data_IF_291307862444
#
_entry.id   IF_291307862444
#
_cell.length_a   1.000
_cell.length_b   1.000
_cell.length_c   1.000
_cell.angle_alpha   90.00
_cell.angle_beta   90.00
_cell.angle_gamma   90.00
#
_symmetry.space_group_name_H-M   'P 1'
#
loop_
_entity.id
_entity.type
_entity.pdbx_description
1 polymer ?
#
# COMPACT_ATOMS: atom_id res chain seq x y z
N UNK A 1 2.20 -23.44 -13.27
CA UNK A 1 3.21 -23.49 -12.07
C UNK A 1 4.60 -22.69 -12.32
N UNK A 2 5.23 -21.62 -11.29
CA UNK A 2 6.59 -21.05 -11.62
C UNK A 2 7.45 -21.85 -11.59
N UNK A 3 8.68 -22.21 -12.49
CA UNK A 3 9.62 -22.69 -12.02
C UNK A 3 11.04 -21.45 -12.08
N UNK A 4 12.08 -22.37 -11.11
CA UNK A 4 13.02 -21.46 -10.76
C UNK A 4 14.19 -22.40 -11.97
N UNK A 5 14.67 -21.32 -12.95
CA UNK A 5 15.51 -21.96 -13.60
C UNK A 5 17.11 -21.20 -13.23
N UNK A 6 17.67 -22.28 -12.66
CA UNK A 6 19.27 -22.08 -12.05
C UNK A 6 20.36 -22.16 -13.42
N UNK A 7 20.38 -23.13 -14.41
CA UNK A 7 21.31 -23.34 -15.12
C UNK A 7 22.29 -22.23 -15.86
N UNK A 8 21.66 -20.93 -15.93
CA UNK A 8 22.51 -19.92 -16.44
C UNK A 8 23.49 -19.46 -15.14
N UNK A 9 23.14 -19.82 -14.04
CA UNK A 9 23.89 -19.37 -12.97
C UNK A 9 25.45 -19.87 -12.46
N UNK A 10 25.61 -21.35 -13.16
CA UNK A 10 26.16 -22.31 -12.87
C UNK A 10 28.00 -21.90 -13.01
N UNK A 11 28.09 -20.70 -14.28
CA UNK A 11 29.37 -20.26 -14.38
C UNK A 11 29.73 -18.71 -12.96
N UNK A 12 28.45 -18.74 -12.24
CA UNK A 12 29.02 -17.43 -11.47
C UNK A 12 29.20 -17.81 -9.68
N UNK A 13 28.46 -19.44 -9.80
CA UNK A 13 28.46 -20.25 -8.48
C UNK A 13 29.68 -21.14 -8.21
N UNK A 14 30.44 -21.51 -6.93
CA UNK A 14 31.43 -22.12 -6.86
C UNK A 14 30.62 -23.71 -7.37
N UNK A 15 31.22 -24.58 -7.25
CA UNK A 15 30.58 -26.09 -7.92
C UNK A 15 30.25 -26.53 -5.89
N UNK A 16 29.17 -26.96 -6.40
CA UNK A 16 28.48 -27.77 -4.61
C UNK A 16 27.94 -26.28 -4.32
N UNK A 17 28.19 -24.79 -4.60
CA UNK A 17 27.49 -23.79 -3.84
C UNK A 17 25.96 -24.19 -3.09
N UNK A 18 25.10 -24.55 -3.75
CA UNK A 18 23.71 -24.67 -3.60
C UNK A 18 23.88 -25.94 -2.27
N UNK A 19 24.68 -26.76 -2.57
CA UNK A 19 23.98 -28.25 -1.69
C UNK A 19 24.93 -27.29 -0.15
N UNK A 20 26.13 -26.80 -0.49
CA UNK A 20 27.12 -26.49 0.74
C UNK A 20 25.80 -25.51 1.74
N UNK A 21 24.95 -24.76 1.08
CA UNK A 21 23.81 -23.59 1.43
C UNK A 21 22.60 -24.07 2.26
N UNK A 22 22.25 -25.64 2.18
CA UNK A 22 21.04 -25.87 2.12
C UNK A 22 21.08 -26.66 4.26
N UNK A 23 21.32 -26.56 4.86
CA UNK A 23 21.49 -26.75 5.80
C UNK A 23 21.51 -25.45 6.51
N UNK A 24 21.83 -24.37 5.90
CA UNK A 24 21.85 -23.01 6.64
C UNK A 24 20.37 -22.33 5.94
N UNK A 25 20.24 -22.68 4.97
CA UNK A 25 18.66 -21.85 4.26
C UNK A 25 17.40 -23.12 5.19
N UNK A 26 17.85 -24.45 5.51
CA UNK A 26 16.76 -24.66 6.40
C UNK A 26 16.69 -24.18 7.71
N UNK A 27 17.67 -24.01 8.41
CA UNK A 27 17.41 -23.71 9.56
C UNK A 27 17.07 -22.02 9.84
N UNK A 28 17.18 -21.17 8.79
CA UNK A 28 16.49 -19.80 8.93
C UNK A 28 15.14 -20.11 8.25
N UNK A 29 14.82 -21.05 7.51
CA UNK A 29 13.47 -21.32 7.17
C UNK A 29 12.43 -22.52 8.43
N UNK A 30 13.17 -22.73 9.04
CA UNK A 30 12.25 -23.42 10.09
C UNK A 30 12.32 -22.79 11.22
N UNK A 31 12.99 -21.28 11.47
CA UNK A 31 12.91 -20.45 12.25
C UNK A 31 11.88 -19.42 12.30
N UNK A 32 12.08 -19.17 10.47
CA UNK A 32 11.05 -18.13 10.42
C UNK A 32 9.56 -18.89 10.34
N UNK A 33 9.24 -19.88 10.04
CA UNK A 33 8.04 -20.81 10.27
C UNK A 33 8.10 -20.72 11.85
N UNK A 34 8.78 -20.91 12.75
CA UNK A 34 8.48 -21.22 14.39
C UNK A 34 8.19 -19.93 14.66
N UNK A 35 8.77 -18.48 14.10
CA UNK A 35 8.60 -17.38 14.83
C UNK A 35 9.87 -16.89 15.90
N UNK A 36 10.49 -17.81 15.97
CA UNK A 36 11.44 -17.91 17.21
C UNK A 36 12.79 -17.38 17.00
N UNK A 37 13.39 -16.65 15.93
CA UNK A 37 14.23 -16.09 15.82
C UNK A 37 14.95 -14.50 16.02
N UNK A 38 15.70 -13.67 15.43
CA UNK A 38 15.68 -12.32 15.41
C UNK A 38 14.60 -11.70 14.54
N UNK A 39 13.84 -10.96 15.63
CA UNK A 39 12.88 -10.33 14.68
C UNK A 39 11.22 -11.24 14.36
N UNK A 40 11.16 -11.93 15.46
CA UNK A 40 10.06 -13.06 15.31
C UNK A 40 8.75 -12.31 15.59
N UNK A 41 9.49 -11.21 16.51
CA UNK A 41 8.06 -10.74 16.79
C UNK A 41 7.25 -9.69 15.64
N UNK A 42 7.77 -9.68 14.43
CA UNK A 42 7.64 -9.42 12.99
C UNK A 42 7.41 -10.17 12.05
N UNK A 43 6.89 -11.16 12.42
CA UNK A 43 7.01 -12.42 11.33
C UNK A 43 4.92 -12.82 10.94
N UNK A 44 4.38 -12.18 11.44
CA UNK A 44 3.03 -12.14 11.37
C UNK A 44 2.19 -12.01 9.86
N UNK A 45 3.19 -11.67 9.03
CA UNK A 45 3.27 -11.81 7.76
C UNK A 45 2.91 -13.18 7.21
N UNK A 46 3.82 -13.73 7.72
CA UNK A 46 3.90 -15.56 7.42
C UNK A 46 2.71 -15.90 7.14
N UNK A 47 1.93 -15.92 8.08
CA UNK A 47 0.95 -16.62 8.55
C UNK A 47 -0.52 -15.91 7.50
N UNK A 48 -0.50 -14.63 7.78
CA UNK A 48 -1.59 -13.81 6.92
C UNK A 48 -1.95 -13.91 5.85
N UNK A 49 -1.84 -14.74 4.71
CA UNK A 49 -2.56 -15.23 3.80
C UNK A 49 -3.91 -16.09 4.12
N UNK A 50 -3.39 -16.53 4.96
CA UNK A 50 -4.50 -18.19 5.57
C UNK A 50 -5.18 -17.71 6.61
N UNK A 51 -4.55 -16.44 7.41
CA UNK A 51 -5.03 -16.38 8.57
C UNK A 51 -5.71 -14.65 9.19
N UNK A 52 -6.16 -14.30 7.85
CA UNK A 52 -6.33 -12.88 8.45
C UNK A 52 -7.47 -12.54 8.81
N UNK A 53 -7.78 -11.71 9.46
CA UNK A 53 -9.08 -10.75 9.70
C UNK A 53 -10.46 -10.87 8.95
N UNK A 54 -11.05 -11.99 9.05
CA UNK A 54 -12.04 -11.94 7.80
C UNK A 54 -13.44 -10.64 8.10
N UNK A 55 -13.46 -10.19 9.13
CA UNK A 55 -14.27 -9.07 9.82
C UNK A 55 -13.64 -7.82 8.83
N UNK A 56 -12.20 -7.55 9.38
CA UNK A 56 -11.71 -6.37 8.55
C UNK A 56 -11.38 -6.90 6.94
N UNK A 57 -11.38 -7.76 7.07
CA UNK A 57 -10.99 -8.05 5.10
C UNK A 57 -12.52 -7.02 4.54
N UNK A 58 -13.66 -8.02 5.17
CA UNK A 58 -14.99 -7.28 4.47
C UNK A 58 -15.43 -6.37 4.51
N UNK A 59 -14.98 -5.08 5.61
CA UNK A 59 -15.12 -3.76 5.82
C UNK A 59 -13.75 -3.18 4.90
N UNK A 60 -12.92 -3.74 4.41
CA UNK A 60 -11.90 -3.32 2.81
C UNK A 60 -12.31 -3.60 2.12
N UNK A 61 -13.47 -4.35 2.00
CA UNK A 61 -14.25 -5.01 0.85
C UNK A 61 -15.27 -3.64 0.75
N UNK A 62 -15.74 -3.59 1.79
CA UNK A 62 -17.10 -2.49 1.94
C UNK A 62 -16.32 -1.15 1.32
N UNK A 63 -15.62 -0.47 1.86
CA UNK A 63 -14.65 0.39 1.37
C UNK A 63 -14.82 0.76 -0.42
N UNK A 64 -13.18 -0.40 -0.58
CA UNK A 64 -13.30 -0.53 -1.68
C UNK A 64 -14.77 -0.27 -2.57
N UNK A 65 -15.60 -0.83 -2.26
CA UNK A 65 -16.87 -0.61 -3.40
C UNK A 65 -17.31 0.74 -2.92
N UNK A 66 -17.27 1.29 -1.79
CA UNK A 66 -17.78 2.82 -1.82
C UNK A 66 -17.12 3.76 -2.57
N UNK A 67 -15.03 3.56 -2.61
CA UNK A 67 -14.78 4.58 -3.78
C UNK A 67 -15.50 4.32 -4.83
N UNK A 68 -15.46 3.04 -5.40
CA UNK A 68 -15.93 2.84 -6.76
C UNK A 68 -17.20 3.77 -7.34
N UNK A 69 -18.19 4.08 -6.11
CA UNK A 69 -19.24 4.32 -6.78
C UNK A 69 -19.45 6.07 -6.56
N UNK A 70 -17.97 6.24 -5.33
CA UNK A 70 -18.34 7.73 -5.21
C UNK A 70 -17.19 8.53 -5.63
N UNK A 71 -16.18 7.91 -6.60
CA UNK A 71 -14.48 8.59 -7.01
C UNK A 71 -14.39 7.95 -8.47
N UNK A 72 -13.78 8.90 -9.57
CA UNK A 72 -12.88 8.62 -10.48
C UNK A 72 -11.64 8.43 -10.54
N UNK A 73 -11.13 8.83 -9.02
CA UNK A 73 -9.66 8.74 -8.63
C UNK A 73 -9.93 8.83 -7.46
N UNK A 74 -8.89 7.53 -7.15
CA UNK A 74 -8.38 7.32 -6.15
C UNK A 74 -6.80 7.73 -5.89
N UNK A 75 -6.50 8.40 -4.86
CA UNK A 75 -5.07 8.96 -4.54
C UNK A 75 -4.51 7.64 -3.26
N UNK A 76 -3.46 7.00 -3.37
CA UNK A 76 -2.79 6.52 -2.40
C UNK A 76 -1.77 7.32 -2.19
N UNK A 77 -1.62 7.38 -0.51
CA UNK A 77 -0.73 8.60 -0.25
C UNK A 77 0.18 7.70 1.20
N UNK A 78 1.46 7.28 0.23
CA UNK A 78 2.01 6.27 1.16
C UNK A 78 3.61 6.52 0.63
N UNK A 79 4.54 5.64 1.30
CA UNK A 79 5.63 5.67 1.14
C UNK A 79 6.03 4.29 1.23
N UNK A 80 7.43 3.31 0.76
CA UNK A 80 7.99 2.55 0.84
C UNK A 80 7.06 1.09 0.44
N UNK A 81 7.22 0.36 1.88
CA UNK A 81 6.17 -0.61 1.89
C UNK A 81 4.51 -0.03 2.21
N UNK A 82 4.12 0.78 2.31
CA UNK A 82 2.97 1.24 2.63
C UNK A 82 2.16 1.12 1.10
N UNK A 83 3.04 1.29 0.33
CA UNK A 83 2.26 1.52 -1.52
C UNK A 83 2.75 0.85 -2.30
N UNK A 84 4.53 0.16 -2.19
CA UNK A 84 4.88 -0.65 -3.19
C UNK A 84 4.63 -1.75 -3.27
N UNK A 85 3.84 -2.50 -2.09
CA UNK A 85 3.35 -4.14 -2.30
C UNK A 85 2.10 -3.84 -3.09
N UNK A 86 0.94 -2.85 -2.86
CA UNK A 86 -0.20 -2.48 -3.53
C UNK A 86 -0.09 -2.31 -4.96
N UNK A 87 1.19 -1.48 -5.00
CA UNK A 87 1.45 -0.99 -6.82
C UNK A 87 2.08 -1.75 -7.59
N UNK A 88 2.84 -3.11 -6.52
CA UNK A 88 3.14 -4.32 -7.57
C UNK A 88 2.32 -5.31 -7.95
N UNK A 89 1.75 -5.62 -7.20
CA UNK A 89 0.61 -6.40 -7.58
C UNK A 89 -0.52 -5.65 -8.64
N UNK A 90 -1.12 -4.39 -8.73
CA UNK A 90 -1.77 -3.65 -9.47
C UNK A 90 -1.08 -3.65 -10.89
N UNK A 91 -0.18 -3.26 -10.70
CA UNK A 91 1.20 -2.97 -12.22
C UNK A 91 1.58 -4.27 -12.89
N UNK A 92 1.19 -5.51 -12.14
CA UNK A 92 1.56 -7.15 -11.99
C UNK A 92 0.50 -7.70 -13.03
N UNK A 93 -1.29 -7.16 -12.41
CA UNK A 93 -2.42 -7.98 -13.03
C UNK A 93 -3.02 -6.79 -13.54
N UNK A 94 -2.32 -5.65 -13.98
CA UNK A 94 -3.35 -4.53 -14.45
C UNK A 94 -2.53 -4.22 -15.79
N UNK A 95 -3.04 -3.71 -16.75
CA UNK A 95 -2.11 -3.12 -17.70
C UNK A 95 -1.25 -1.72 -18.07
N UNK A 96 -0.42 -1.56 -17.86
CA UNK A 96 0.70 -0.56 -17.74
C UNK A 96 -0.66 0.61 -18.40
N UNK A 97 -1.44 0.91 -19.02
CA UNK A 97 -2.38 1.78 -19.40
C UNK A 97 -3.66 1.56 -18.60
N UNK A 98 -3.61 1.24 -17.46
CA UNK A 98 -4.95 0.94 -16.61
C UNK A 98 -5.88 2.11 -16.43
N UNK A 99 -4.93 3.39 -16.30
CA UNK A 99 -5.14 4.98 -15.70
C UNK A 99 -5.57 5.23 -17.18
N UNK A 100 -5.66 4.70 -18.55
CA UNK A 100 -5.88 5.52 -19.72
C UNK A 100 -7.35 4.59 -20.43
N UNK A 101 -7.69 3.75 -19.80
CA UNK A 101 -8.68 2.47 -20.00
C UNK A 101 -9.84 3.04 -19.71
N UNK A 102 -10.73 3.11 -20.58
CA UNK A 102 -12.22 3.12 -19.84
C UNK A 102 -12.36 1.57 -19.43
N UNK A 103 -13.34 1.99 -17.83
CA UNK A 103 -13.31 1.08 -16.92
C UNK A 103 -14.35 1.39 -15.81
N UNK A 104 -15.14 0.19 -15.21
CA UNK A 104 -15.66 0.72 -13.74
C UNK A 104 -14.91 0.93 -12.78
N UNK A 105 -13.87 0.88 -12.20
CA UNK A 105 -13.08 1.51 -11.33
C UNK A 105 -12.36 2.74 -11.59
N UNK A 106 -11.75 3.51 -10.88
CA UNK A 106 -11.20 4.49 -10.70
C UNK A 106 -9.78 4.59 -10.98
N UNK A 107 -9.17 5.57 -11.38
CA UNK A 107 -7.95 5.66 -11.77
C UNK A 107 -7.43 5.67 -10.10
N UNK A 108 -5.94 5.06 -10.64
CA UNK A 108 -5.02 4.82 -9.12
C UNK A 108 -4.01 5.56 -9.24
N UNK A 109 -3.59 6.57 -8.55
CA UNK A 109 -2.39 7.55 -8.54
C UNK A 109 -1.88 7.27 -7.34
N UNK A 110 -0.56 7.29 -6.58
CA UNK A 110 0.54 6.96 -6.03
C UNK A 110 0.95 8.55 -5.32
N UNK A 111 1.34 8.80 -4.19
CA UNK A 111 1.77 10.35 -3.78
C UNK A 111 2.17 9.98 -2.34
N UNK A 112 3.13 11.19 -2.27
CA UNK A 112 3.63 11.03 -0.44
C UNK A 112 5.09 9.70 -0.49
N UNK A 113 5.47 9.83 -2.09
CA UNK A 113 6.86 9.33 -1.98
C UNK A 113 7.92 9.62 -2.45
N UNK A 114 7.68 11.19 -2.19
CA UNK A 114 8.61 12.41 -2.56
C UNK A 114 7.84 13.41 -1.85
N UNK A 115 9.20 14.82 -1.99
CA UNK A 115 8.58 16.14 -1.86
C UNK A 115 9.06 16.98 -2.53
N UNK A 116 8.79 16.36 -4.14
CA UNK A 116 8.36 16.94 -5.99
C UNK A 116 7.34 17.89 -5.52
N UNK A 117 7.19 19.29 -5.75
CA UNK A 117 6.61 20.15 -6.02
C UNK A 117 6.10 19.60 -7.24
N UNK A 118 6.94 19.45 -8.18
CA UNK A 118 6.40 19.47 -9.74
C UNK A 118 5.16 18.36 -9.60
N UNK A 119 5.97 16.98 -9.29
CA UNK A 119 5.65 15.74 -9.32
C UNK A 119 4.04 15.91 -8.41
N UNK A 120 3.82 16.59 -7.14
CA UNK A 120 2.39 16.85 -6.86
C UNK A 120 1.76 17.73 -7.62
N UNK A 121 2.19 18.70 -7.81
CA UNK A 121 1.49 19.61 -9.17
C UNK A 121 0.83 18.85 -10.62
N UNK A 122 1.87 18.02 -11.00
CA UNK A 122 1.09 17.26 -12.26
C UNK A 122 0.44 16.19 -11.54
N UNK A 123 0.15 15.79 -10.32
CA UNK A 123 -1.13 14.86 -9.74
C UNK A 123 -2.61 15.63 -9.73
N UNK A 124 -2.02 17.03 -8.98
CA UNK A 124 -3.39 17.89 -8.86
C UNK A 124 -3.55 17.87 -10.14
N UNK A 125 -3.22 18.72 -11.23
CA UNK A 125 -3.50 18.72 -12.25
C UNK A 125 -4.17 17.61 -12.98
N UNK A 126 -3.56 16.02 -13.35
CA UNK A 126 -4.27 15.43 -13.33
C UNK A 126 -5.67 15.12 -12.64
N UNK A 127 -5.89 15.24 -11.57
CA UNK A 127 -7.08 14.68 -10.82
C UNK A 127 -8.17 15.97 -11.63
N UNK A 128 -8.07 17.17 -11.50
CA UNK A 128 -8.77 18.11 -12.35
C UNK A 128 -9.86 18.07 -11.27
N UNK A 129 -11.07 18.01 -12.06
CA UNK A 129 -12.05 18.69 -11.00
C UNK A 129 -12.92 17.00 -11.19
N UNK A 130 -12.27 16.08 -11.59
CA UNK A 130 -12.60 14.97 -11.22
C UNK A 130 -12.68 14.57 -9.72
N UNK A 131 -14.00 13.39 -9.22
CA UNK A 131 -14.60 13.16 -7.94
C UNK A 131 -13.34 12.37 -7.64
N UNK A 132 -13.07 12.47 -6.51
CA UNK A 132 -11.79 11.58 -5.70
C UNK A 132 -11.91 10.94 -4.57
N UNK A 133 -11.30 9.86 -4.24
CA UNK A 133 -11.00 9.72 -2.82
C UNK A 133 -9.73 9.40 -2.28
N UNK A 134 -9.13 9.59 -0.83
CA UNK A 134 -7.76 9.23 -0.74
C UNK A 134 -7.53 8.23 0.63
N UNK A 135 -6.67 7.33 0.01
CA UNK A 135 -6.14 6.70 0.75
C UNK A 135 -4.80 6.68 1.51
N UNK A 136 -4.85 7.10 3.00
CA UNK A 136 -3.50 7.30 3.39
C UNK A 136 -3.27 6.03 3.87
N UNK A 137 -1.41 5.62 4.03
CA UNK A 137 -1.07 4.39 4.48
C UNK A 137 0.20 5.00 5.18
N UNK A 138 -0.01 5.47 6.73
CA UNK A 138 0.98 5.08 7.42
C UNK A 138 1.03 4.38 8.69
N UNK A 139 1.96 3.76 9.24
CA UNK A 139 1.70 2.94 10.13
C UNK A 139 2.12 4.22 11.68
N UNK A 140 3.07 4.85 11.58
CA UNK A 140 3.50 6.07 12.73
C UNK A 140 2.18 7.32 12.73
N UNK A 141 2.13 7.77 11.19
CA UNK A 141 1.42 9.19 10.73
C UNK A 141 2.33 10.02 11.13
N UNK A 142 3.96 9.68 11.41
CA UNK A 142 4.80 10.80 11.40
C UNK A 142 6.01 10.86 10.19
N UNK A 143 5.84 10.08 9.04
CA UNK A 143 6.24 10.04 8.24
C UNK A 143 6.59 11.66 7.35
N UNK A 144 7.02 12.59 7.44
CA UNK A 144 7.31 13.25 6.72
C UNK A 144 6.53 13.53 5.00
N UNK A 145 7.08 12.65 4.33
CA UNK A 145 6.43 12.76 2.79
C UNK A 145 5.00 12.64 2.59
N UNK A 146 4.60 11.74 3.52
CA UNK A 146 3.32 11.33 3.30
C UNK A 146 2.17 12.28 4.30
N UNK A 147 2.83 12.53 4.78
CA UNK A 147 2.05 13.76 5.87
C UNK A 147 1.64 14.69 5.38
N UNK A 148 2.98 15.68 4.48
CA UNK A 148 2.42 16.89 3.57
C UNK A 148 1.80 16.64 2.52
N UNK A 149 1.81 15.49 1.91
CA UNK A 149 0.92 14.62 0.68
C UNK A 149 -0.50 14.92 1.44
N UNK A 150 -0.49 14.39 2.24
CA UNK A 150 -2.18 13.74 2.84
C UNK A 150 -2.70 15.07 3.39
N UNK A 151 -1.86 16.15 4.02
CA UNK A 151 -2.48 17.36 4.36
C UNK A 151 -2.88 18.37 3.12
N UNK A 152 -2.35 18.42 2.22
CA UNK A 152 -2.55 18.93 0.55
C UNK A 152 -3.99 18.36 -0.03
N UNK A 153 -4.06 17.21 0.12
CA UNK A 153 -5.14 15.69 -0.37
C UNK A 153 -6.24 16.35 0.53
N UNK A 154 -6.22 16.34 1.60
CA UNK A 154 -7.32 16.72 2.73
C UNK A 154 -7.88 18.11 2.98
N UNK A 155 -7.14 19.20 2.35
CA UNK A 155 -7.45 20.42 2.11
C UNK A 155 -8.30 20.87 0.76
N UNK A 156 -7.88 19.73 -0.41
CA UNK A 156 -8.43 19.60 -1.17
C UNK A 156 -9.97 19.00 -1.31
N UNK A 157 -10.01 18.20 -0.65
CA UNK A 157 -11.65 17.40 -0.14
C UNK A 157 -12.25 18.06 0.30
N UNK A 158 -11.70 18.86 1.64
CA UNK A 158 -12.41 19.98 2.15
C UNK A 158 -12.79 20.98 1.44
N UNK A 159 -12.14 21.71 0.37
CA UNK A 159 -12.06 22.38 -0.40
C UNK A 159 -13.58 22.62 -1.30
N UNK A 160 -13.58 21.24 -1.94
CA UNK A 160 -14.75 20.55 -2.88
C UNK A 160 -16.21 19.91 -2.07
N UNK A 161 -15.80 19.39 -0.94
CA UNK A 161 -16.99 18.72 -0.84
C UNK A 161 -17.35 19.68 0.99
N UNK A 162 -16.53 19.99 1.53
CA UNK A 162 -16.74 20.43 2.58
C UNK A 162 -16.21 19.65 3.72
N UNK A 163 -16.20 20.08 4.83
CA UNK A 163 -15.59 18.50 6.24
C UNK A 163 -16.53 17.69 5.82
N UNK A 164 -17.49 17.53 5.94
CA UNK A 164 -18.43 16.06 6.02
C UNK A 164 -17.89 15.56 4.88
N UNK A 165 -18.14 15.89 3.78
CA UNK A 165 -17.95 15.22 2.67
C UNK A 165 -16.39 14.74 2.46
N UNK A 166 -15.51 15.21 3.08
CA UNK A 166 -14.21 15.20 2.66
C UNK A 166 -14.25 14.06 3.54
N UNK A 167 -14.80 13.77 4.95
CA UNK A 167 -14.54 12.69 5.85
C UNK A 167 -14.90 11.36 5.03
N UNK A 168 -15.80 11.31 4.35
CA UNK A 168 -16.32 10.03 3.42
C UNK A 168 -15.81 9.94 2.57
N UNK A 169 -14.73 10.36 2.10
CA UNK A 169 -13.71 10.29 0.98
C UNK A 169 -12.26 9.58 1.01
N UNK A 170 -11.56 9.84 2.94
CA UNK A 170 -10.91 9.78 3.57
C UNK A 170 -10.75 8.35 4.03
N UNK A 171 -9.52 7.14 3.58
CA UNK A 171 -9.37 6.52 4.16
C UNK A 171 -8.00 6.39 5.02
N UNK A 172 -8.14 5.93 6.17
CA UNK A 172 -6.93 5.44 6.83
C UNK A 172 -6.52 4.52 7.36
N UNK A 173 -5.25 4.22 6.82
CA UNK A 173 -4.95 2.74 6.60
C UNK A 173 -3.53 2.69 7.67
N UNK A 174 -4.02 2.40 8.98
CA UNK A 174 -2.94 2.66 10.13
C UNK A 174 -2.80 2.10 11.11
N UNK A 175 -1.54 1.51 12.27
CA UNK A 175 -2.25 1.06 13.34
C UNK A 175 -3.12 0.67 13.71
N UNK A 176 -3.51 -0.33 14.60
CA UNK A 176 -5.04 -0.42 15.45
C UNK A 176 -5.15 0.40 16.26
N UNK A 177 -4.12 0.58 17.34
CA UNK A 177 -3.76 1.08 19.07
C UNK A 177 -2.82 2.30 18.69
N UNK A 178 -2.48 2.97 18.11
CA UNK A 178 -1.41 3.96 18.11
C UNK A 178 -0.93 4.85 17.03
N UNK A 179 -0.49 6.02 16.64
CA UNK A 179 0.28 6.42 16.31
C UNK A 179 -0.64 8.03 15.84
N UNK A 180 0.24 9.13 15.18
CA UNK A 180 -0.41 10.34 14.93
C UNK A 180 -1.32 9.93 13.83
N UNK A 181 -1.63 9.46 12.75
CA UNK A 181 -2.51 9.06 11.61
C UNK A 181 -3.99 8.28 12.41
N UNK A 182 -3.57 7.39 13.36
CA UNK A 182 -4.49 6.66 14.23
C UNK A 182 -5.49 8.00 15.26
N UNK A 183 -4.58 8.76 15.99
CA UNK A 183 -5.06 10.05 16.46
C UNK A 183 -6.04 10.74 16.12
N UNK A 184 -5.54 11.04 14.92
CA UNK A 184 -6.24 11.84 13.82
C UNK A 184 -7.75 11.75 13.25
N UNK A 185 -7.16 9.67 13.06
CA UNK A 185 -8.84 9.08 12.39
C UNK A 185 -9.76 8.98 13.20
N UNK A 186 -9.16 8.97 15.07
CA UNK A 186 -9.83 8.71 15.56
C UNK A 186 -11.29 10.16 16.19
N UNK A 187 -10.37 11.30 16.06
CA UNK A 187 -10.61 12.74 16.16
C UNK A 187 -11.58 12.99 14.66
N UNK A 188 -11.13 12.79 13.86
CA UNK A 188 -12.25 13.14 12.70
C UNK A 188 -13.45 12.27 12.18
N UNK A 189 -13.49 11.26 12.93
CA UNK A 189 -14.04 10.02 12.47
C UNK A 189 -14.02 9.48 11.13
#
# INVERSE_FOLDING_TARGET
MLKLDLSQLAGFLPQGYAVSRQTGLKKAADMLAAGNGPGGDFTGWVALPEQYDREEFARIQAAAERIKRQSQVLVVVGIGGSYLGARAVIELLSSPNYNLKVKDTPDIYFAGNGLSTDALLELIALIGDRDFSVNVISKSGTTTEPAVAFRIFKGMLEQKYGKEGARERIYATTDRARGALKGLADQEG
#
